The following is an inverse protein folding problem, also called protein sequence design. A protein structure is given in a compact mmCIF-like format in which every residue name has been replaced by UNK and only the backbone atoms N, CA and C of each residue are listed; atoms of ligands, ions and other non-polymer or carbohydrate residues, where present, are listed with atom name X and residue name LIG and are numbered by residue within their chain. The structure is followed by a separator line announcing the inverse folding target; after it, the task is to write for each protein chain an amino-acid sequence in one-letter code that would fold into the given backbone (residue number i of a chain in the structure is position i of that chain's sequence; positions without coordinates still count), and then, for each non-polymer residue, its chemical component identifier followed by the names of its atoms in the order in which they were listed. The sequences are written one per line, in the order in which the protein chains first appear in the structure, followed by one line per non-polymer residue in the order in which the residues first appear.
data_IF_987047922739
#
_entry.id   IF_987047922739
#
_cell.length_a   1.000
_cell.length_b   1.000
_cell.length_c   1.000
_cell.angle_alpha   90.00
_cell.angle_beta   90.00
_cell.angle_gamma   90.00
#
_symmetry.space_group_name_H-M   'P 1'
#
loop_
_entity.id
_entity.type
_entity.pdbx_description
1 polymer ?
#
# COMPACT_ATOMS: atom_id res chain seq x y z
N UNK A 1 -2.12 11.22 -11.82
CA UNK A 1 -2.70 10.13 -10.03
C UNK A 1 -1.46 10.25 -8.80
N UNK A 2 -1.68 10.37 -7.82
CA UNK A 2 -0.80 10.00 -6.83
C UNK A 2 -0.97 8.86 -5.75
N UNK A 3 0.24 8.72 -5.30
CA UNK A 3 0.38 7.84 -4.10
C UNK A 3 0.66 8.27 -3.04
N UNK A 4 0.26 8.35 -1.96
CA UNK A 4 0.58 8.99 -0.18
C UNK A 4 1.01 7.65 0.35
N UNK A 5 1.87 7.22 1.39
CA UNK A 5 2.42 6.35 1.92
C UNK A 5 3.54 7.59 2.73
N UNK A 6 4.04 6.73 3.48
CA UNK A 6 5.20 6.67 4.94
C UNK A 6 6.48 5.76 4.61
N UNK A 7 7.52 5.87 4.96
CA UNK A 7 8.53 5.21 5.61
C UNK A 7 9.04 4.73 7.06
N UNK A 8 7.81 4.24 7.75
CA UNK A 8 8.20 4.11 9.16
C UNK A 8 7.70 3.51 9.90
N UNK A 9 7.97 3.02 11.00
CA UNK A 9 8.30 1.79 11.94
C UNK A 9 7.18 2.46 13.09
N UNK A 10 6.37 3.13 13.05
CA UNK A 10 5.48 3.59 14.71
C UNK A 10 4.57 2.74 15.04
N UNK A 11 3.94 1.95 14.45
CA UNK A 11 3.22 0.74 15.24
C UNK A 11 3.74 0.05 16.05
N UNK A 12 3.11 -0.53 16.55
CA UNK A 12 3.73 -1.75 17.73
C UNK A 12 4.72 -2.88 17.50
N UNK A 13 5.71 -2.51 16.90
CA UNK A 13 6.86 -2.88 17.34
C UNK A 13 7.33 -3.35 15.64
N UNK A 14 6.89 -2.64 14.77
CA UNK A 14 7.01 -2.43 13.32
C UNK A 14 8.28 -1.90 13.12
N UNK A 15 9.25 -2.65 12.44
CA UNK A 15 10.65 -2.03 12.40
C UNK A 15 10.62 -1.01 11.69
N UNK A 16 11.36 0.03 11.68
CA UNK A 16 11.80 1.45 10.81
C UNK A 16 12.38 0.69 9.28
N UNK A 17 12.65 -0.19 9.29
CA UNK A 17 12.44 -1.04 7.26
C UNK A 17 11.06 -1.05 6.78
N UNK A 18 10.28 -0.39 7.73
CA UNK A 18 8.91 -1.06 7.15
C UNK A 18 7.97 0.21 6.15
N UNK A 19 7.72 0.07 4.78
CA UNK A 19 6.38 1.61 4.58
C UNK A 19 5.41 0.80 4.64
N UNK A 20 4.35 2.26 4.36
CA UNK A 20 2.87 2.01 4.38
C UNK A 20 2.45 2.35 2.64
N UNK A 21 1.54 2.32 2.27
CA UNK A 21 0.95 2.84 1.51
C UNK A 21 -0.61 3.04 1.75
N UNK A 22 -0.91 4.41 1.47
CA UNK A 22 -2.43 4.74 2.32
C UNK A 22 -3.01 5.13 1.72
N UNK A 23 -2.63 5.89 0.23
CA UNK A 23 -3.84 6.05 -0.98
C UNK A 23 -3.46 6.02 -1.62
N UNK A 24 -3.78 5.56 -2.94
CA UNK A 24 -4.03 5.39 -3.90
C UNK A 24 -5.03 6.35 -5.20
N UNK A 25 -4.79 7.77 -5.66
CA UNK A 25 -5.60 8.15 -6.78
C UNK A 25 -5.34 8.19 -8.02
N UNK A 26 -6.19 7.76 -9.10
CA UNK A 26 -5.65 8.28 -10.56
C UNK A 26 -7.30 8.47 -10.85
N UNK A 27 -7.54 9.77 -11.59
CA UNK A 27 -8.81 10.52 -11.98
C UNK A 27 -9.17 9.09 -12.78
N UNK A 28 -10.87 9.13 -12.78
CA UNK A 28 -11.42 8.36 -13.35
C UNK A 28 -11.43 8.10 -14.90
N UNK A 29 -10.81 9.03 -15.55
CA UNK A 29 -10.57 9.22 -16.93
C UNK A 29 -9.68 8.31 -17.74
N UNK A 30 -8.47 8.28 -16.74
CA UNK A 30 -7.19 8.29 -16.48
C UNK A 30 -7.03 6.29 -16.64
N UNK A 31 -8.05 5.79 -15.28
CA UNK A 31 -7.86 4.78 -14.89
C UNK A 31 -7.88 3.61 -15.90
N UNK A 32 -7.33 2.23 -15.74
CA UNK A 32 -6.89 1.28 -16.64
C UNK A 32 -5.95 1.54 -17.83
N UNK A 33 -5.06 2.61 -17.61
CA UNK A 33 -4.26 2.96 -18.44
C UNK A 33 -2.63 2.44 -17.73
N UNK A 34 -2.70 2.02 -16.52
CA UNK A 34 -1.40 1.78 -16.13
C UNK A 34 -0.71 2.81 -15.13
N UNK A 35 -1.88 4.04 -15.27
CA UNK A 35 -0.92 5.25 -14.79
C UNK A 35 -0.81 4.94 -12.55
N UNK A 36 -1.23 3.61 -12.47
CA UNK A 36 -1.21 3.27 -10.94
C UNK A 36 -0.42 2.37 -10.95
N UNK A 37 0.21 1.97 -11.42
CA UNK A 37 1.39 0.80 -11.57
C UNK A 37 2.27 1.63 -11.81
N UNK A 38 2.78 2.47 -12.63
CA UNK A 38 3.74 3.39 -12.88
C UNK A 38 4.45 4.01 -11.49
N UNK A 39 3.09 4.86 -11.45
CA UNK A 39 3.58 5.90 -9.79
C UNK A 39 4.00 4.19 -8.87
N UNK A 40 3.43 2.80 -8.34
CA UNK A 40 3.52 2.39 -7.32
C UNK A 40 4.95 1.94 -7.60
N UNK A 41 5.50 1.62 -8.81
CA UNK A 41 7.08 0.94 -8.98
C UNK A 41 7.90 2.33 -8.22
N UNK A 42 7.56 3.41 -8.60
CA UNK A 42 8.65 4.76 -8.49
C UNK A 42 8.31 4.69 -6.72
N UNK A 43 6.98 4.50 -6.42
CA UNK A 43 6.85 4.83 -5.09
C UNK A 43 8.12 3.76 -4.20
N UNK A 44 8.03 2.46 -4.29
CA UNK A 44 8.30 1.40 -4.17
C UNK A 44 10.16 1.45 -4.51
N UNK A 45 10.62 1.97 -5.72
CA UNK A 45 11.73 2.24 -5.79
C UNK A 45 12.46 3.18 -5.10
N UNK A 46 11.31 4.28 -4.53
CA UNK A 46 12.28 5.28 -3.58
C UNK A 46 12.04 4.87 -2.33
N UNK A 47 11.36 4.62 -1.85
CA UNK A 47 10.98 2.93 -0.33
C UNK A 47 12.34 2.74 0.03
N UNK A 48 12.56 1.51 -0.99
CA UNK A 48 14.05 1.23 -1.11
C UNK A 48 15.18 2.00 -0.53
N UNK A 49 15.29 3.17 -1.61
CA UNK A 49 16.47 3.94 -1.33
C UNK A 49 16.71 4.26 0.24
N UNK A 50 15.57 4.46 0.93
CA UNK A 50 15.45 4.90 2.06
C UNK A 50 15.51 3.77 2.96
N UNK A 51 16.06 2.24 2.38
CA UNK A 51 16.17 1.34 3.32
C UNK A 51 14.38 0.45 4.04
N UNK A 52 13.44 0.80 3.48
CA UNK A 52 12.47 0.01 3.51
C UNK A 52 12.67 -1.14 2.80
N UNK A 53 12.29 -2.43 3.50
CA UNK A 53 12.45 -3.52 2.96
C UNK A 53 11.15 -4.65 2.37
N UNK A 54 10.49 -3.49 3.44
CA UNK A 54 8.69 -4.28 3.42
C UNK A 54 7.70 -3.10 3.43
N UNK A 55 6.40 -3.81 2.32
CA UNK A 55 5.52 -2.60 2.34
C UNK A 55 4.51 -3.22 2.86
N UNK A 56 3.10 -2.54 3.72
CA UNK A 56 1.90 -2.70 3.79
C UNK A 56 0.78 -1.60 3.35
N UNK A 57 -0.19 -2.62 3.71
CA UNK A 57 -1.25 -1.53 3.35
C UNK A 57 -2.59 -2.38 3.84
N UNK A 58 -3.56 -1.73 4.30
CA UNK A 58 -4.97 -2.06 4.22
C UNK A 58 -5.96 -1.95 3.40
N UNK A 59 -6.49 -3.36 2.99
CA UNK A 59 -7.69 -3.36 1.79
C UNK A 59 -8.91 -4.11 2.71
N UNK A 60 -10.06 -3.00 2.32
CA UNK A 60 -11.10 -3.89 2.37
C UNK A 60 -11.12 -5.06 1.39
N UNK A 61 -11.74 -5.96 2.19
CA UNK A 61 -12.19 -7.52 1.49
C UNK A 61 -13.03 -7.27 0.42
N UNK A 62 -13.98 -6.40 0.06
CA UNK A 62 -14.60 -6.87 -0.85
C UNK A 62 -14.12 -5.71 -1.49
N UNK A 63 -13.69 -4.96 -1.73
CA UNK A 63 -12.92 -4.11 -3.22
C UNK A 63 -12.30 -4.75 -3.81
N UNK A 64 -12.47 -5.28 -4.74
CA UNK A 64 -11.81 -6.65 -5.49
C UNK A 64 -11.26 -5.67 -6.79
N UNK A 65 -11.17 -4.22 -7.45
CA UNK A 65 -10.30 -3.90 -8.34
C UNK A 65 -9.04 -3.47 -7.46
N UNK A 66 -9.43 -2.97 -6.23
CA UNK A 66 -7.98 -2.69 -5.20
C UNK A 66 -6.87 -3.87 -5.27
N UNK A 67 -7.90 -4.91 -4.49
CA UNK A 67 -7.60 -6.24 -4.44
C UNK A 67 -6.55 -7.01 -5.36
N UNK A 68 -7.31 -6.94 -6.80
CA UNK A 68 -6.26 -7.12 -7.95
C UNK A 68 -5.09 -6.52 -8.28
N UNK A 69 -5.36 -5.20 -7.87
CA UNK A 69 -4.31 -4.19 -8.42
C UNK A 69 -3.30 -4.68 -7.58
N UNK A 70 -3.15 -4.95 -6.28
CA UNK A 70 -2.24 -5.25 -4.89
C UNK A 70 -1.85 -7.05 -5.28
N UNK A 71 -2.64 -7.72 -5.74
CA UNK A 71 -2.04 -9.20 -6.13
C UNK A 71 -1.26 -8.79 -7.53
N UNK A 72 -1.62 -7.98 -8.47
CA UNK A 72 -0.52 -7.60 -9.68
C UNK A 72 0.77 -7.05 -9.08
N UNK A 73 0.44 -6.39 -7.94
CA UNK A 73 2.11 -5.78 -7.84
C UNK A 73 2.95 -6.37 -6.49
N UNK A 74 2.22 -7.95 -6.38
CA UNK A 74 2.93 -8.76 -5.96
C UNK A 74 2.70 -9.05 -4.08
N UNK A 75 1.80 -8.24 -3.71
CA UNK A 75 1.19 -8.48 -2.30
C UNK A 75 0.51 -9.83 -1.78
N UNK A 76 0.98 -10.37 -0.50
CA UNK A 76 0.43 -11.24 -0.35
C UNK A 76 0.22 -11.01 1.51
N UNK A 77 -0.82 -11.94 1.74
CA UNK A 77 -1.12 -11.42 2.60
C UNK A 77 -0.03 -11.55 4.05
N UNK A 78 0.24 -10.51 5.00
CA UNK A 78 1.27 -10.29 5.63
C UNK A 78 0.98 -10.71 7.13
N UNK A 79 2.12 -10.88 8.22
CA UNK A 79 1.40 -11.67 9.39
C UNK A 79 0.69 -10.80 10.48
N UNK A 80 0.39 -9.40 10.10
CA UNK A 80 -0.44 -8.33 10.91
C UNK A 80 -1.54 -9.06 11.03
N UNK A 81 -2.35 -8.26 11.89
CA UNK A 81 -3.97 -8.91 12.13
C UNK A 81 -4.64 -7.70 12.27
N UNK A 82 -5.88 -7.09 11.58
CA UNK A 82 -6.56 -6.21 11.44
C UNK A 82 -7.81 -6.49 12.87
N UNK A 83 -7.13 -5.48 13.60
CA UNK A 83 -8.57 -5.58 14.84
C UNK A 83 -9.21 -4.62 15.14
N UNK A 84 -10.49 -4.50 15.01
CA UNK A 84 -11.47 -3.84 15.36
C UNK A 84 -11.95 -3.94 16.91
N UNK A 85 -12.28 -2.71 17.57
CA UNK A 85 -13.52 -2.29 18.41
C UNK A 85 -14.69 -1.47 17.83
N UNK A 86 -15.88 -1.97 17.85
CA UNK A 86 -16.80 -0.89 17.58
C UNK A 86 -17.26 -0.36 18.39
N UNK A 87 -17.66 1.15 18.87
CA UNK A 87 -17.69 1.53 20.30
C UNK A 87 -19.26 1.71 20.16
N UNK A 88 -19.64 1.75 18.78
CA UNK A 88 -21.70 2.06 19.14
C UNK A 88 -21.74 1.00 17.74
#
# INVERSE_FOLDING_TARGET
GFIIGDASGWEYGVPDTVGWIDTIGVHPDYQKRGIATLLFKETVANLRKVGVDTVYTFVQWRSWDLLRFFDRMGFEKGDMIHLQLKLR
#
